data_IF_641116848639
#
_entry.id   IF_641116848639
#
_cell.length_a   1.000
_cell.length_b   1.000
_cell.length_c   1.000
_cell.angle_alpha   90.00
_cell.angle_beta   90.00
_cell.angle_gamma   90.00
#
_symmetry.space_group_name_H-M   'P 1'
#
loop_
_entity.id
_entity.type
_entity.pdbx_description
1 polymer ?
#
# COMPACT_ATOMS: atom_id res chain seq x y z
N UNK A 1 6.53 -3.91 12.62
CA UNK A 1 6.09 -5.10 13.65
C UNK A 1 6.48 -6.24 13.07
N UNK A 2 6.68 -7.69 13.51
CA UNK A 2 7.25 -9.07 13.00
C UNK A 2 5.95 -9.71 11.87
N UNK A 3 6.30 -10.18 10.97
CA UNK A 3 5.25 -10.98 10.40
C UNK A 3 3.77 -10.32 9.54
N UNK A 4 4.03 -8.62 9.70
CA UNK A 4 3.07 -7.68 8.98
C UNK A 4 3.37 -7.59 7.57
N UNK A 5 4.86 -7.14 7.07
CA UNK A 5 4.84 -6.64 6.12
C UNK A 5 4.49 -8.18 4.99
N UNK A 6 4.71 -9.43 5.32
CA UNK A 6 4.37 -10.76 4.67
C UNK A 6 3.44 -10.42 4.14
N UNK A 7 2.16 -10.03 4.85
CA UNK A 7 0.62 -9.94 4.70
C UNK A 7 0.61 -8.97 3.41
N UNK A 8 0.86 -8.04 3.09
CA UNK A 8 0.96 -7.33 2.11
C UNK A 8 1.33 -7.30 1.29
N UNK A 9 0.56 -7.29 0.10
CA UNK A 9 1.01 -7.61 -1.68
C UNK A 9 0.10 -6.55 -1.75
N UNK A 10 0.84 -5.46 -2.69
CA UNK A 10 0.65 -3.88 -2.77
C UNK A 10 0.72 -4.43 -4.65
N UNK A 11 0.73 -5.14 -5.30
CA UNK A 11 0.56 -5.40 -6.38
C UNK A 11 -0.92 -5.77 -6.48
N UNK A 12 -1.23 -7.11 -5.72
CA UNK A 12 -2.63 -7.62 -5.71
C UNK A 12 -3.66 -6.56 -5.60
N UNK A 13 -3.39 -5.84 -4.52
CA UNK A 13 -4.44 -4.37 -4.03
C UNK A 13 -4.19 -3.51 -5.37
N UNK A 14 -3.62 -3.43 -5.61
CA UNK A 14 -3.76 -2.22 -6.99
C UNK A 14 -3.93 -3.02 -8.15
N UNK A 15 -4.07 -4.18 -8.39
CA UNK A 15 -4.60 -5.36 -9.28
C UNK A 15 -6.48 -5.28 -9.10
N UNK A 16 -6.76 -5.33 -8.10
CA UNK A 16 -8.01 -6.05 -7.66
C UNK A 16 -8.96 -4.12 -7.49
N UNK A 17 -8.22 -3.38 -6.92
CA UNK A 17 -9.11 -1.93 -6.75
C UNK A 17 -9.25 -0.58 -8.49
N UNK A 18 -7.80 -1.17 -9.24
CA UNK A 18 -8.05 -0.56 -10.21
C UNK A 18 -8.23 -1.15 -11.13
N UNK A 19 -8.60 -2.01 -11.72
CA UNK A 19 -8.92 -3.37 -12.79
C UNK A 19 -10.78 -3.70 -12.74
N UNK A 20 -10.88 -4.19 -11.31
CA UNK A 20 -12.38 -4.94 -10.97
C UNK A 20 -13.21 -3.61 -11.41
N UNK A 21 -12.82 -2.30 -10.74
CA UNK A 21 -13.99 -1.36 -10.60
C UNK A 21 -14.73 -1.12 -12.11
N UNK A 22 -14.68 -1.35 -12.98
CA UNK A 22 -15.44 -0.79 -13.90
C UNK A 22 -16.37 0.44 -13.97
N UNK A 23 -17.28 0.37 -13.49
CA UNK A 23 -17.99 1.57 -12.96
C UNK A 23 -17.54 3.27 -12.61
N UNK A 24 -16.11 3.04 -12.06
CA UNK A 24 -15.08 3.94 -11.50
C UNK A 24 -14.33 4.06 -12.43
N UNK A 25 -12.96 3.04 -12.96
CA UNK A 25 -11.99 2.94 -13.85
C UNK A 25 -12.14 2.51 -14.69
N UNK A 26 -13.44 2.78 -16.02
CA UNK A 26 -13.62 2.14 -17.29
C UNK A 26 -12.25 1.33 -17.74
N UNK A 27 -11.21 2.89 -17.97
CA UNK A 27 -9.81 2.38 -18.86
C UNK A 27 -9.56 1.35 -17.84
N UNK A 28 -9.60 0.75 -16.66
CA UNK A 28 -8.98 -0.62 -15.96
C UNK A 28 -7.12 0.09 -16.03
N UNK A 29 -6.92 1.47 -16.35
CA UNK A 29 -5.42 1.82 -15.85
C UNK A 29 -5.40 1.52 -15.01
N UNK A 30 -3.84 0.61 -14.40
CA UNK A 30 -3.40 0.75 -13.00
C UNK A 30 -2.33 1.77 -13.15
N UNK A 31 -2.45 2.70 -12.38
CA UNK A 31 -1.31 3.81 -11.96
C UNK A 31 -0.08 3.06 -11.61
N UNK A 32 1.22 3.44 -11.85
CA UNK A 32 2.58 3.14 -11.63
C UNK A 32 2.34 3.53 -9.93
N UNK A 33 2.06 4.58 -9.50
CA UNK A 33 2.09 4.91 -8.33
C UNK A 33 2.95 6.23 -7.77
N UNK A 34 3.07 6.20 -6.23
CA UNK A 34 3.32 7.01 -5.95
C UNK A 34 4.93 6.20 -5.47
N UNK A 35 6.24 6.79 -5.25
CA UNK A 35 7.10 6.26 -4.75
C UNK A 35 7.07 5.91 -3.26
N UNK A 36 7.27 4.67 -2.43
CA UNK A 36 6.57 4.66 -1.01
C UNK A 36 7.68 3.80 -0.51
N UNK A 37 8.66 4.52 0.78
CA UNK A 37 9.41 3.66 1.50
C UNK A 37 8.62 3.38 2.77
N UNK A 38 7.58 2.13 3.04
CA UNK A 38 7.46 2.03 4.05
C UNK A 38 8.42 1.52 5.21
N UNK A 39 9.51 0.74 4.93
CA UNK A 39 10.72 0.82 6.11
C UNK A 39 10.97 1.46 6.24
N UNK A 40 11.17 2.95 6.11
CA UNK A 40 11.64 4.50 6.67
C UNK A 40 11.21 4.47 8.07
N UNK A 41 12.54 4.41 8.98
CA UNK A 41 11.91 4.47 10.51
C UNK A 41 10.68 5.46 10.84
N UNK A 42 9.80 4.98 11.55
CA UNK A 42 8.72 5.74 12.19
C UNK A 42 8.57 6.90 13.41
N UNK A 43 9.88 6.29 14.16
CA UNK A 43 10.28 7.08 15.13
C UNK A 43 9.17 7.55 16.41
N UNK A 44 7.88 6.51 16.62
CA UNK A 44 7.16 6.52 17.25
C UNK A 44 7.43 6.65 18.72
N UNK A 45 7.92 5.53 18.44
CA UNK A 45 8.69 4.98 20.05
C UNK A 45 9.37 6.11 20.56
N UNK A 46 10.13 7.30 20.40
CA UNK A 46 10.91 8.40 21.03
C UNK A 46 9.60 9.35 21.17
N UNK A 47 8.47 9.76 20.55
CA UNK A 47 7.58 10.63 20.86
C UNK A 47 6.59 10.42 21.85
N UNK A 48 6.09 8.96 21.74
CA UNK A 48 5.18 8.66 22.75
C UNK A 48 5.95 7.49 23.73
N UNK A 49 6.58 7.67 25.15
CA UNK A 49 6.89 7.34 26.22
C UNK A 49 5.86 6.17 26.13
N UNK A 50 6.96 4.89 25.82
CA UNK A 50 5.88 3.40 25.95
C UNK A 50 5.77 2.91 27.15
#
# INVERSE_FOLDING_TARGET
QPGIAETVNMEHIKQHYYFSHHTINPSRIVPEGPELNFSAPHQRHLQFAS
#
